data_IF_453240163988
#
_entry.id   IF_453240163988
#
_cell.length_a   1.000
_cell.length_b   1.000
_cell.length_c   1.000
_cell.angle_alpha   90.00
_cell.angle_beta   90.00
_cell.angle_gamma   90.00
#
_symmetry.space_group_name_H-M   'P 1'
#
loop_
_entity.id
_entity.type
_entity.pdbx_description
1 polymer ?
#
# COMPACT_ATOMS: atom_id res chain seq x y z
N UNK A 1 7.20 -8.69 -14.96
CA UNK A 1 6.65 -8.40 -15.56
C UNK A 1 6.71 -6.35 -16.35
N UNK A 2 6.34 -5.65 -17.14
CA UNK A 2 6.77 -4.38 -17.57
C UNK A 2 5.24 -3.56 -17.88
N UNK A 3 3.64 -4.40 -17.75
CA UNK A 3 2.63 -4.24 -17.77
C UNK A 3 1.74 -3.68 -16.83
N UNK A 4 0.76 -2.85 -17.33
CA UNK A 4 -0.25 -2.25 -16.12
C UNK A 4 -1.44 -2.69 -16.36
N UNK A 5 -1.99 -3.02 -15.45
CA UNK A 5 -4.02 -3.17 -15.88
C UNK A 5 -4.58 -2.15 -16.12
N UNK A 6 -4.36 -0.49 -15.63
CA UNK A 6 -5.07 0.42 -16.36
C UNK A 6 -3.63 1.72 -16.63
N UNK A 7 -3.83 1.71 -17.59
CA UNK A 7 -2.39 2.74 -18.15
C UNK A 7 -2.90 3.94 -19.23
N UNK A 8 -3.16 4.73 -18.59
CA UNK A 8 -3.81 6.24 -19.78
C UNK A 8 -2.82 6.40 -20.43
N UNK A 9 -2.91 6.72 -21.87
CA UNK A 9 -1.77 7.02 -22.93
C UNK A 9 -2.02 8.24 -23.37
N UNK A 10 -3.08 8.72 -23.52
CA UNK A 10 -3.95 9.76 -24.22
C UNK A 10 -3.23 11.26 -24.04
N UNK A 11 -3.03 12.17 -24.24
CA UNK A 11 -2.41 13.77 -23.74
C UNK A 11 -3.32 14.42 -22.53
N UNK A 12 -4.52 13.93 -22.89
CA UNK A 12 -5.79 14.94 -21.62
C UNK A 12 -6.52 13.59 -21.41
N UNK A 13 -6.97 13.34 -20.33
CA UNK A 13 -7.79 12.31 -19.91
C UNK A 13 -8.66 12.44 -18.79
N UNK A 14 -10.16 12.46 -18.51
CA UNK A 14 -10.47 12.50 -17.03
C UNK A 14 -11.02 11.51 -16.85
N UNK A 15 -10.93 10.37 -16.19
CA UNK A 15 -11.82 9.42 -15.47
C UNK A 15 -12.40 9.81 -13.96
N UNK A 16 -13.49 9.55 -13.66
CA UNK A 16 -14.17 9.74 -12.81
C UNK A 16 -14.07 8.94 -11.29
N UNK A 17 -14.07 7.46 -11.70
CA UNK A 17 -13.94 6.32 -11.07
C UNK A 17 -12.99 5.22 -11.76
N UNK A 18 -12.35 4.61 -11.11
CA UNK A 18 -11.86 3.28 -11.29
C UNK A 18 -12.20 2.31 -10.02
N UNK A 19 -13.05 1.28 -10.44
CA UNK A 19 -13.60 0.41 -9.31
C UNK A 19 -13.28 -1.09 -9.52
N UNK A 20 -12.31 -1.70 -8.03
CA UNK A 20 -11.99 -2.88 -8.36
C UNK A 20 -12.73 -4.09 -7.02
N UNK A 21 -13.51 -4.42 -7.62
CA UNK A 21 -14.13 -5.11 -6.58
C UNK A 21 -14.18 -6.68 -6.62
N UNK A 22 -13.77 -7.72 -5.14
CA UNK A 22 -13.84 -9.06 -5.64
C UNK A 22 -12.75 -9.57 -6.38
N UNK A 23 -11.54 -8.49 -6.70
CA UNK A 23 -10.81 -8.96 -7.89
C UNK A 23 -9.48 -9.50 -7.17
N UNK A 24 -8.93 -10.73 -7.73
CA UNK A 24 -7.43 -11.25 -7.87
C UNK A 24 -6.66 -10.76 -8.91
N UNK A 25 -5.53 -9.47 -8.21
CA UNK A 25 -4.62 -8.64 -9.00
C UNK A 25 -3.23 -9.04 -8.98
N UNK A 26 -2.75 -10.04 -10.05
CA UNK A 26 -1.10 -10.11 -9.86
C UNK A 26 -0.29 -10.25 -10.53
N UNK A 27 1.02 -9.88 -10.68
CA UNK A 27 1.64 -10.14 -11.43
C UNK A 27 1.79 -8.66 -12.77
N UNK A 28 1.66 -7.48 -11.99
CA UNK A 28 1.79 -6.28 -12.36
C UNK A 28 2.74 -5.67 -12.16
N UNK A 29 3.63 -4.50 -12.97
CA UNK A 29 4.30 -3.47 -12.98
C UNK A 29 3.64 -2.43 -11.95
N UNK A 30 2.36 -2.20 -11.82
CA UNK A 30 1.71 -1.52 -11.57
C UNK A 30 -0.23 -1.73 -11.75
N UNK A 31 -1.13 -1.75 -10.67
CA UNK A 31 -2.06 -1.88 -11.27
C UNK A 31 -2.81 -0.40 -12.10
N UNK A 32 -3.04 0.93 -11.65
CA UNK A 32 -3.36 1.92 -12.13
C UNK A 32 -2.31 2.93 -12.18
N UNK A 33 -1.48 3.41 -13.59
CA UNK A 33 -0.62 4.51 -13.81
C UNK A 33 -1.06 5.06 -14.73
N UNK A 34 -0.76 6.41 -14.64
CA UNK A 34 -0.83 8.01 -15.17
C UNK A 34 0.49 8.49 -15.86
N UNK A 35 1.09 8.16 -17.16
CA UNK A 35 2.37 8.52 -17.57
C UNK A 35 2.11 9.64 -18.48
N UNK A 36 1.22 10.36 -19.07
CA UNK A 36 1.19 11.49 -19.92
C UNK A 36 0.81 12.91 -18.75
N UNK A 37 1.48 13.82 -18.82
CA UNK A 37 1.05 15.46 -18.72
C UNK A 37 -0.70 15.40 -19.13
N UNK A 38 -1.39 15.83 -18.39
CA UNK A 38 -2.61 16.10 -18.29
C UNK A 38 -3.56 15.40 -18.08
N UNK A 39 -3.54 14.73 -17.14
CA UNK A 39 -4.74 13.04 -16.98
C UNK A 39 -5.46 13.33 -15.54
N UNK A 40 -6.24 13.33 -15.08
CA UNK A 40 -6.93 13.24 -13.67
C UNK A 40 -7.55 11.89 -13.78
N UNK A 41 -7.63 11.17 -12.79
CA UNK A 41 -8.64 10.13 -11.96
C UNK A 41 -9.19 10.73 -10.65
N UNK A 42 -10.47 10.76 -10.31
CA UNK A 42 -11.14 11.02 -9.61
C UNK A 42 -11.01 10.46 -8.31
N UNK A 43 -11.27 9.12 -8.47
CA UNK A 43 -11.33 7.97 -7.08
C UNK A 43 -10.84 6.60 -7.82
N UNK A 44 -9.97 6.42 -7.36
CA UNK A 44 -9.36 4.76 -7.68
C UNK A 44 -10.17 3.89 -6.05
N UNK A 45 -10.83 2.86 -5.73
CA UNK A 45 -11.43 2.00 -4.99
C UNK A 45 -10.93 0.00 -4.90
N UNK A 46 -10.29 -0.04 -4.26
CA UNK A 46 -10.08 -1.35 -4.40
C UNK A 46 -10.85 -2.24 -3.11
N UNK A 47 -11.75 -3.46 -3.38
CA UNK A 47 -12.98 -3.70 -2.04
C UNK A 47 -12.80 -5.26 -2.61
N UNK A 48 -12.37 -5.83 -1.13
CA UNK A 48 -12.18 -7.33 -0.68
C UNK A 48 -11.68 -7.51 -1.95
N UNK A 49 -10.39 -7.10 -2.30
CA UNK A 49 -9.38 -7.59 -3.42
C UNK A 49 -8.54 -7.90 -2.53
N UNK A 50 -7.72 -9.11 -3.86
CA UNK A 50 -6.11 -9.53 -3.30
C UNK A 50 -5.49 -9.46 -4.46
N UNK A 51 -4.50 -8.60 -3.88
CA UNK A 51 -3.61 -7.64 -4.59
C UNK A 51 -2.32 -8.54 -4.74
N UNK A 52 -1.51 -9.37 -5.19
CA UNK A 52 -0.14 -9.84 -5.27
C UNK A 52 0.80 -9.83 -6.54
N UNK A 53 1.90 -9.44 -5.90
CA UNK A 53 3.56 -9.30 -6.87
C UNK A 53 3.44 -8.19 -8.02
N UNK A 54 3.02 -6.68 -7.07
CA UNK A 54 2.74 -5.58 -7.75
C UNK A 54 4.58 -5.11 -8.00
N UNK A 55 5.11 -4.68 -8.69
CA UNK A 55 6.11 -4.39 -9.26
C UNK A 55 6.57 -2.77 -8.46
N UNK A 56 7.58 -2.49 -8.97
CA UNK A 56 8.19 -1.03 -8.58
C UNK A 56 8.01 0.12 -8.62
N UNK A 57 6.76 0.25 -9.25
CA UNK A 57 5.86 1.79 -9.44
C UNK A 57 4.56 1.81 -8.02
N UNK A 58 4.17 0.82 -7.66
CA UNK A 58 3.45 0.59 -6.85
C UNK A 58 2.11 0.21 -7.28
N UNK A 59 0.74 0.12 -6.64
CA UNK A 59 -0.11 -0.35 -6.63
C UNK A 59 -1.21 0.98 -7.98
N UNK A 60 -0.83 2.06 -7.64
CA UNK A 60 -1.30 3.18 -7.95
C UNK A 60 -0.53 4.09 -8.41
N UNK A 61 -0.08 5.10 -9.37
CA UNK A 61 1.27 5.86 -9.51
C UNK A 61 0.99 7.12 -11.03
N UNK A 62 1.35 8.26 -10.64
CA UNK A 62 1.17 9.06 -11.28
C UNK A 62 2.72 9.71 -12.01
N UNK A 63 3.91 8.28 -11.70
CA UNK A 63 5.23 8.31 -12.25
C UNK A 63 5.51 9.68 -11.77
N UNK A 64 5.34 10.71 -10.89
CA UNK A 64 6.08 12.47 -10.53
C UNK A 64 5.53 12.95 -11.47
N UNK A 65 4.84 12.70 -12.78
CA UNK A 65 4.50 13.83 -13.68
C UNK A 65 3.36 14.90 -13.12
N UNK A 66 3.89 16.17 -13.50
CA UNK A 66 3.21 17.34 -13.07
C UNK A 66 1.93 17.54 -13.77
N UNK A 67 0.74 17.41 -13.61
CA UNK A 67 -0.41 17.38 -14.36
C UNK A 67 -1.29 16.26 -14.18
N UNK A 68 -0.48 15.00 -13.95
CA UNK A 68 -1.28 13.76 -13.50
C UNK A 68 -1.97 14.00 -12.40
N UNK A 69 -2.79 13.46 -12.17
CA UNK A 69 -3.92 13.55 -10.88
C UNK A 69 -4.97 12.15 -10.22
N UNK A 70 -3.88 11.65 -9.53
CA UNK A 70 -5.48 10.15 -8.84
C UNK A 70 -5.49 11.30 -7.62
N UNK A 71 -6.85 11.49 -7.43
CA UNK A 71 -7.40 12.47 -6.08
C UNK A 71 -7.52 11.23 -4.68
N UNK A 72 -8.33 10.48 -5.33
CA UNK A 72 -8.72 9.47 -4.06
C UNK A 72 -8.33 8.04 -3.65
N UNK A 73 -7.76 7.59 -3.47
CA UNK A 73 -7.56 6.00 -3.08
C UNK A 73 -7.81 5.38 -1.75
N UNK A 74 -8.80 4.30 -2.62
CA UNK A 74 -8.85 3.63 -1.22
C UNK A 74 -8.90 1.76 -1.22
N UNK A 75 -8.71 1.28 -0.21
CA UNK A 75 -8.58 0.27 -0.12
C UNK A 75 -9.38 -0.42 1.13
N UNK A 76 -10.41 -1.52 0.78
CA UNK A 76 -10.89 -1.98 2.19
C UNK A 76 -11.00 -3.08 1.84
N UNK A 77 -11.04 -4.01 3.23
CA UNK A 77 -11.46 -5.76 3.19
C UNK A 77 -10.18 -6.36 2.15
N UNK A 78 -9.10 -5.99 1.70
CA UNK A 78 -8.14 -5.90 0.80
C UNK A 78 -7.16 -7.02 1.66
N UNK A 79 -6.24 -7.80 0.94
CA UNK A 79 -5.53 -8.81 1.25
C UNK A 79 -4.09 -8.35 0.37
N UNK A 80 -3.21 -7.67 0.78
CA UNK A 80 -2.29 -6.97 -0.24
C UNK A 80 -0.73 -7.48 0.12
N UNK A 81 0.06 -8.07 -1.10
CA UNK A 81 1.28 -9.31 -0.35
C UNK A 81 2.42 -9.14 -1.82
N UNK A 82 3.66 -9.09 -1.51
CA UNK A 82 4.53 -9.34 -2.27
C UNK A 82 4.58 -7.63 -3.28
N UNK A 83 4.09 -6.80 -3.19
CA UNK A 83 4.30 -5.56 -3.19
C UNK A 83 5.53 -4.58 -3.30
N UNK A 84 5.90 -3.47 -4.18
CA UNK A 84 7.03 -3.07 -4.01
C UNK A 84 6.72 -1.46 -3.60
N UNK A 85 4.96 -1.01 -3.79
CA UNK A 85 4.96 -0.19 -2.87
C UNK A 85 3.03 0.05 -3.05
N UNK A 86 2.46 0.98 -2.31
CA UNK A 86 1.23 1.34 -2.27
C UNK A 86 0.95 2.32 -3.60
N UNK A 87 1.54 3.33 -3.23
CA UNK A 87 1.53 4.52 -3.76
C UNK A 87 2.47 5.51 -4.23
N UNK A 88 2.59 6.11 -5.87
CA UNK A 88 3.67 6.66 -5.65
C UNK A 88 2.76 7.87 -6.37
N UNK A 89 2.14 9.13 -5.65
CA UNK A 89 1.56 9.91 -5.71
C UNK A 89 2.21 11.32 -5.77
N UNK A 90 3.69 11.16 -5.93
CA UNK A 90 4.28 12.77 -6.14
C UNK A 90 3.81 13.92 -6.86
N UNK A 91 4.03 14.75 -7.02
CA UNK A 91 3.13 15.81 -7.31
C UNK A 91 1.77 16.03 -7.59
N UNK A 92 0.61 15.67 -6.98
CA UNK A 92 -0.67 15.95 -6.63
C UNK A 92 -0.70 17.23 -6.24
N UNK A 93 -1.97 18.04 -6.61
CA UNK A 93 -2.47 18.80 -5.83
C UNK A 93 -3.18 18.77 -4.61
N UNK A 94 -3.57 19.66 -3.75
CA UNK A 94 -3.92 19.63 -2.73
C UNK A 94 -5.57 18.67 -1.96
N UNK A 95 -5.88 18.60 -1.58
CA UNK A 95 -7.19 17.67 -1.13
C UNK A 95 -7.67 16.63 -1.45
N UNK A 96 -6.52 15.50 -0.96
CA UNK A 96 -6.53 14.26 -1.18
C UNK A 96 -6.31 13.17 -0.65
N UNK A 97 -6.46 12.15 -0.88
CA UNK A 97 -6.71 11.34 0.06
C UNK A 97 -6.22 10.02 -0.30
N UNK A 98 -5.48 8.94 0.99
CA UNK A 98 -5.34 7.49 1.30
C UNK A 98 -5.74 7.07 1.89
N UNK A 99 -7.00 6.25 1.73
CA UNK A 99 -7.83 5.52 2.94
C UNK A 99 -7.43 4.28 2.73
N UNK A 100 -7.07 3.45 4.06
CA UNK A 100 -6.54 2.00 3.95
C UNK A 100 -7.34 1.37 5.18
N UNK A 101 -8.81 0.49 4.89
CA UNK A 101 -9.50 0.25 6.11
C UNK A 101 -9.14 -1.52 6.23
N UNK A 102 -9.76 -2.09 7.20
CA UNK A 102 -9.73 -3.28 7.39
C UNK A 102 -8.81 -4.31 6.30
N UNK A 103 -7.82 -3.97 6.15
CA UNK A 103 -6.72 -4.27 5.17
C UNK A 103 -5.74 -5.23 5.87
N UNK A 104 -5.24 -6.41 5.74
CA UNK A 104 -3.97 -7.35 5.86
C UNK A 104 -2.95 -6.90 4.30
N UNK A 105 -1.79 -6.86 5.14
CA UNK A 105 -0.79 -6.80 4.16
C UNK A 105 0.25 -7.72 4.63
N UNK A 106 0.68 -8.25 4.08
CA UNK A 106 2.49 -8.77 4.19
C UNK A 106 3.25 -8.79 2.91
N UNK A 107 4.78 -9.24 3.25
CA UNK A 107 5.78 -8.96 2.00
C UNK A 107 5.41 -7.65 1.48
N UNK A 108 5.12 -6.56 2.20
CA UNK A 108 4.87 -4.78 1.57
C UNK A 108 5.77 -4.23 2.39
N UNK A 109 6.68 -3.34 2.02
CA UNK A 109 7.30 -3.83 0.44
C UNK A 109 7.94 -4.64 0.24
N UNK A 110 8.06 -5.20 -0.87
CA UNK A 110 9.18 -6.58 -0.59
C UNK A 110 11.14 -5.84 -0.82
N UNK A 111 11.06 -4.81 -1.69
CA UNK A 111 12.59 -4.43 -2.22
C UNK A 111 13.02 -3.18 -1.60
N UNK A 112 14.08 -2.42 -1.90
CA UNK A 112 14.73 -1.42 -1.49
C UNK A 112 13.56 -0.09 -2.26
N UNK A 113 12.13 -0.25 -1.64
CA UNK A 113 11.53 0.99 -2.38
C UNK A 113 10.70 1.90 -0.87
N UNK A 114 9.25 2.84 -1.31
CA UNK A 114 8.80 3.01 -0.49
C UNK A 114 7.44 2.64 -0.31
N UNK A 115 6.42 2.24 0.54
CA UNK A 115 5.25 2.23 1.01
C UNK A 115 4.33 2.76 0.66
N UNK A 116 4.56 4.28 1.09
CA UNK A 116 3.96 5.24 0.06
C UNK A 116 4.60 6.46 -0.16
N UNK A 117 5.18 7.06 -1.58
CA UNK A 117 5.81 8.07 -2.05
C UNK A 117 4.56 9.08 -3.02
N UNK A 118 4.30 9.90 -1.32
CA UNK A 118 3.17 10.67 -2.01
C UNK A 118 3.60 12.29 -1.78
N UNK A 119 2.87 13.17 -2.54
CA UNK A 119 2.43 14.37 -1.92
C UNK A 119 2.64 14.39 -0.53
N UNK A 120 3.46 15.30 0.16
CA UNK A 120 2.90 15.90 1.49
C UNK A 120 1.58 16.48 2.23
N UNK A 121 0.83 16.91 0.89
CA UNK A 121 -0.62 17.46 1.02
C UNK A 121 -1.57 16.17 0.98
N UNK A 122 -1.11 15.22 0.75
CA UNK A 122 -2.15 14.09 0.40
C UNK A 122 -2.23 13.32 2.30
N UNK A 123 -3.67 13.38 2.58
CA UNK A 123 -4.02 12.78 3.88
C UNK A 123 -3.66 11.31 3.86
N UNK A 124 -3.29 10.60 4.60
CA UNK A 124 -3.06 9.03 4.25
C UNK A 124 -3.47 8.82 6.10
N UNK A 125 -4.95 7.94 6.13
CA UNK A 125 -5.75 6.75 6.80
C UNK A 125 -5.75 5.49 7.12
N UNK A 126 -5.30 5.38 8.12
CA UNK A 126 -4.76 3.40 8.00
C UNK A 126 -5.90 3.03 9.25
N UNK A 127 -6.52 2.14 9.01
CA UNK A 127 -7.43 1.61 10.48
C UNK A 127 -7.43 0.30 10.52
N UNK A 128 -8.57 -0.41 11.31
CA UNK A 128 -8.38 -1.81 11.86
C UNK A 128 -7.15 -2.74 10.39
N UNK A 129 -6.47 -2.06 10.56
CA UNK A 129 -5.24 -3.16 9.51
C UNK A 129 -4.13 -3.80 10.25
N UNK A 130 -3.79 -4.55 9.58
CA UNK A 130 -2.38 -5.54 10.20
C UNK A 130 -1.77 -5.65 9.06
N UNK A 131 -0.26 -5.74 9.95
CA UNK A 131 1.09 -5.59 8.76
C UNK A 131 2.24 -6.59 8.94
N UNK A 132 1.80 -7.30 8.30
CA UNK A 132 3.25 -8.53 8.23
C UNK A 132 4.42 -7.86 8.08
N UNK A 133 5.70 -8.47 7.97
CA UNK A 133 7.51 -8.12 7.90
C UNK A 133 7.00 -8.13 6.58
N UNK A 134 8.53 -7.98 6.49
CA UNK A 134 9.38 -7.88 4.41
C UNK A 134 9.59 -9.35 4.32
N UNK A 135 9.13 -9.84 3.46
CA UNK A 135 10.01 -10.61 2.76
C UNK A 135 11.87 -10.95 2.75
N UNK A 136 12.16 -11.70 3.14
CA UNK A 136 13.83 -11.65 2.90
C UNK A 136 14.24 -12.10 1.60
N UNK A 137 15.37 -11.30 1.22
CA UNK A 137 15.90 -11.15 -0.11
C UNK A 137 17.26 -11.71 0.07
N UNK A 138 17.58 -13.27 -0.71
CA UNK A 138 19.17 -13.49 0.15
C UNK A 138 19.55 -13.68 1.04
N UNK A 139 18.68 -14.10 2.16
CA UNK A 139 18.57 -13.93 3.51
C UNK A 139 18.59 -12.82 4.61
N UNK A 140 18.38 -11.42 3.58
CA UNK A 140 19.02 -10.02 4.60
C UNK A 140 17.51 -9.80 4.30
N UNK A 141 17.12 -9.41 4.67
CA UNK A 141 15.77 -8.14 5.06
C UNK A 141 16.31 -6.62 4.28
N UNK A 142 14.67 -6.45 3.16
CA UNK A 142 15.40 -5.17 2.30
C UNK A 142 15.32 -3.85 3.14
N UNK A 143 16.12 -2.98 2.84
CA UNK A 143 16.05 -1.71 3.40
C UNK A 143 14.95 -0.98 2.54
N UNK A 144 14.09 -0.35 3.38
CA UNK A 144 12.95 0.10 2.85
C UNK A 144 12.49 1.47 3.58
N UNK A 145 11.76 2.33 3.12
CA UNK A 145 11.09 3.69 3.71
C UNK A 145 9.47 3.33 3.56
N UNK A 146 9.11 3.68 4.79
CA UNK A 146 7.40 4.06 4.83
C UNK A 146 7.07 4.85 4.26
N UNK A 147 8.03 6.52 4.13
CA UNK A 147 7.46 7.67 3.57
C UNK A 147 8.09 7.79 2.98
N UNK A 148 8.32 8.47 1.52
CA UNK A 148 8.86 8.99 0.44
C UNK A 148 8.37 10.06 0.30
N UNK A 149 9.23 11.39 -0.26
CA UNK A 149 8.28 12.78 -0.83
C UNK A 149 9.40 12.65 -2.27
N UNK A 150 8.55 13.64 -3.45
CA UNK A 150 9.03 14.21 -4.33
C UNK A 150 10.66 13.80 -5.04
N UNK A 151 11.44 12.81 -4.44
CA UNK A 151 12.79 11.89 -5.59
C UNK A 151 13.31 12.69 -3.93
N UNK A 152 13.29 12.85 -3.09
CA UNK A 152 14.23 13.07 -2.13
C UNK A 152 14.24 11.84 -1.08
N UNK A 153 15.28 10.89 -0.98
CA UNK A 153 15.61 9.71 0.49
C UNK A 153 15.03 10.66 1.55
N UNK A 154 14.69 11.17 2.29
CA UNK A 154 14.59 12.48 2.87
C UNK A 154 13.41 13.24 3.40
N UNK A 155 12.46 12.63 3.94
CA UNK A 155 11.37 13.07 3.94
C UNK A 155 11.19 13.38 5.32
N UNK A 156 11.66 15.11 5.85
CA UNK A 156 11.75 15.39 6.89
C UNK A 156 10.43 16.38 7.39
N UNK A 157 9.23 16.03 6.54
CA UNK A 157 7.80 16.94 6.41
C UNK A 157 7.16 16.46 7.80
N UNK A 158 5.67 16.81 8.20
CA UNK A 158 5.08 16.34 8.89
C UNK A 158 3.75 15.89 7.84
N UNK A 159 3.61 14.61 7.27
CA UNK A 159 2.16 14.07 6.59
C UNK A 159 0.88 14.19 7.46
N UNK A 160 -0.34 14.59 6.67
CA UNK A 160 -1.06 14.48 7.61
C UNK A 160 -1.80 12.82 7.77
N UNK A 161 -0.98 12.09 8.36
CA UNK A 161 -0.80 10.54 8.29
C UNK A 161 -1.83 10.51 9.67
N UNK A 162 -2.83 9.21 9.67
CA UNK A 162 -2.88 9.44 10.94
C UNK A 162 -3.75 7.16 11.05
N UNK A 163 -3.12 6.54 11.88
CA UNK A 163 -2.98 5.33 11.93
C UNK A 163 -4.33 5.36 13.32
N UNK A 164 -5.32 4.21 13.21
CA UNK A 164 -6.33 3.86 14.50
C UNK A 164 -5.91 2.53 13.97
N UNK A 165 -6.57 1.91 15.54
CA UNK A 165 -6.41 0.04 15.36
C UNK A 165 -5.37 -0.39 14.55
N UNK A 166 -4.34 -0.25 14.45
CA UNK A 166 -3.75 -0.58 13.37
C UNK A 166 -2.33 -1.17 14.20
N UNK A 167 -1.27 -2.20 13.87
CA UNK A 167 -0.74 -3.07 13.95
C UNK A 167 0.26 -3.59 13.21
N UNK A 168 1.46 -4.08 13.64
CA UNK A 168 2.40 -4.61 12.84
C UNK A 168 3.35 -5.44 13.22
N UNK A 169 3.59 -6.68 12.64
CA UNK A 169 4.53 -7.83 13.33
C UNK A 169 5.51 -7.21 14.01
N UNK A 170 6.51 -7.77 14.87
CA UNK A 170 7.63 -7.17 15.29
C UNK A 170 8.71 -7.28 14.89
N UNK A 171 8.93 -8.25 13.63
CA UNK A 171 10.00 -8.32 12.69
C UNK A 171 9.96 -7.68 11.10
N UNK A 172 9.13 -6.68 11.40
CA UNK A 172 8.28 -5.95 10.60
C UNK A 172 9.40 -4.36 10.90
N UNK A 173 10.66 -4.02 10.42
CA UNK A 173 11.19 -3.17 10.07
C UNK A 173 11.43 -1.89 9.02
N UNK A 174 11.50 -0.92 9.50
CA UNK A 174 11.90 0.31 8.25
C UNK A 174 12.83 1.00 8.58
N UNK A 175 13.69 1.77 7.45
CA UNK A 175 14.87 2.16 7.65
C UNK A 175 14.04 3.74 7.93
N UNK A 176 13.13 4.33 7.39
CA UNK A 176 12.39 5.55 7.26
C UNK A 176 11.58 5.91 7.70
N UNK A 177 10.76 6.63 8.32
CA UNK A 177 9.11 7.12 8.68
C UNK A 177 8.90 6.02 9.43
N UNK A 178 7.48 6.23 9.88
CA UNK A 178 6.83 5.97 10.65
C UNK A 178 5.26 5.65 10.68
N UNK A 179 4.88 4.30 10.35
CA UNK A 179 3.37 4.95 10.29
C UNK A 179 2.48 4.94 11.44
N UNK A 180 3.06 4.99 12.93
CA UNK A 180 2.26 4.83 13.87
C UNK A 180 1.74 3.28 14.30
N UNK A 181 1.78 2.25 13.82
CA UNK A 181 1.33 1.32 14.04
C UNK A 181 1.71 0.68 15.30
N UNK A 182 0.98 -0.10 16.08
CA UNK A 182 1.19 -0.46 16.96
C UNK A 182 1.73 -1.85 16.87
N UNK A 183 2.69 -1.98 17.97
CA UNK A 183 3.39 -3.68 17.62
C UNK A 183 2.32 -4.58 18.10
N UNK A 184 2.37 -6.03 17.42
CA UNK A 184 1.63 -7.06 17.78
C UNK A 184 2.19 -7.70 18.81
N UNK A 185 3.29 -7.63 19.05
CA UNK A 185 4.41 -8.18 20.40
C UNK A 185 4.49 -9.93 19.24
N UNK A 186 4.04 -10.00 18.16
CA UNK A 186 4.90 -11.56 17.13
C UNK A 186 4.98 -10.90 16.45
N UNK A 187 5.93 -12.35 15.56
CA UNK A 187 6.57 -11.62 14.52
C UNK A 187 5.55 -12.65 13.13
N UNK A 188 6.14 -11.96 12.23
CA UNK A 188 5.20 -12.28 10.83
C UNK A 188 5.00 -13.85 10.61
N UNK A 189 5.58 -14.46 11.22
CA UNK A 189 5.34 -16.07 11.14
C UNK A 189 4.54 -16.82 12.30
N UNK A 190 4.72 -16.20 13.38
CA UNK A 190 3.86 -16.46 14.36
C UNK A 190 2.16 -15.34 14.51
N UNK A 191 2.46 -14.69 13.98
CA UNK A 191 0.99 -13.53 13.73
C UNK A 191 0.16 -13.95 12.65
N UNK A 192 0.32 -14.64 11.96
CA UNK A 192 -0.03 -15.49 10.37
C UNK A 192 0.31 -16.69 10.49
N UNK A 193 -1.14 -17.73 9.99
CA UNK A 193 -1.01 -19.38 10.31
C UNK A 193 0.14 -19.56 9.35
N UNK A 194 0.20 -19.19 8.12
CA UNK A 194 1.48 -19.59 6.99
C UNK A 194 1.13 -18.74 6.09
N UNK A 195 1.90 -17.40 6.13
CA UNK A 195 2.01 -16.32 5.37
C UNK A 195 3.12 -17.28 4.17
N UNK A 196 3.87 -17.87 3.90
CA UNK A 196 4.51 -18.41 2.76
C UNK A 196 3.61 -19.15 1.71
N UNK A 197 2.57 -19.22 2.31
CA UNK A 197 1.22 -20.14 1.33
C UNK A 197 0.33 -18.81 1.22
N UNK A 198 0.53 -17.89 1.24
CA UNK A 198 -1.11 -16.93 1.52
C UNK A 198 -1.67 -17.10 2.12
N UNK A 199 -1.76 -17.91 3.35
CA UNK A 199 -2.87 -18.24 4.39
C UNK A 199 -2.26 -17.27 5.55
N UNK A 200 -2.96 -15.44 5.83
CA UNK A 200 -2.76 -14.56 6.49
C UNK A 200 -3.62 -14.66 7.91
N UNK A 201 -4.58 -16.02 7.70
CA UNK A 201 -5.80 -16.24 9.03
C UNK A 201 -4.90 -15.86 10.52
N UNK A 202 -4.98 -14.50 11.20
CA UNK A 202 -4.76 -14.08 11.93
C UNK A 202 -4.52 -15.42 13.66
N UNK A 203 -3.26 -15.18 14.42
CA UNK A 203 -3.22 -16.03 15.59
C UNK A 203 -3.57 -15.79 16.74
N UNK A 204 -4.76 -16.78 17.54
CA UNK A 204 -5.45 -16.59 17.98
C UNK A 204 -5.44 -15.61 19.34
N UNK A 205 -3.69 -16.15 20.00
CA UNK A 205 -3.65 -15.44 20.73
C UNK A 205 -2.89 -13.91 20.42
N UNK A 206 -3.33 -13.18 19.39
CA UNK A 206 -2.98 -12.18 18.78
C UNK A 206 -4.08 -11.07 18.86
N UNK A 207 -4.36 -10.17 20.01
CA UNK A 207 -5.07 -9.30 20.90
C UNK A 207 -6.51 -8.78 19.42
N UNK A 208 -5.65 -8.37 18.47
CA UNK A 208 -6.53 -7.67 17.22
C UNK A 208 -7.08 -8.49 16.41
N UNK A 209 -7.37 -10.05 16.69
CA UNK A 209 -7.36 -10.89 15.74
C UNK A 209 -8.64 -11.21 15.17
N UNK A 210 -9.89 -10.58 15.59
CA UNK A 210 -11.20 -10.57 15.45
C UNK A 210 -11.94 -9.22 15.09
N UNK A 211 -10.89 -7.94 14.85
CA UNK A 211 -11.04 -6.56 14.57
C UNK A 211 -10.03 -5.66 13.68
N UNK A 212 -9.23 -6.57 13.12
CA UNK A 212 -8.11 -6.29 12.50
C UNK A 212 -8.35 -6.71 11.24
N UNK A 213 -7.03 -6.17 9.69
CA UNK A 213 -6.86 -7.38 8.60
C UNK A 213 -8.29 -7.22 7.82
N UNK A 214 -8.09 -7.78 6.94
CA UNK A 214 -9.65 -8.44 6.31
C UNK A 214 -10.35 -9.29 6.63
N UNK A 215 -11.70 -9.34 6.37
CA UNK A 215 -12.57 -10.17 7.22
C UNK A 215 -12.19 -11.44 7.47
N UNK A 216 -11.62 -12.37 6.28
CA UNK A 216 -11.91 -13.26 5.72
C UNK A 216 -10.49 -14.06 6.38
N UNK A 217 -9.23 -13.60 6.88
CA UNK A 217 -8.64 -13.79 7.85
C UNK A 217 -8.34 -13.08 9.59
N UNK A 218 -9.66 -12.51 10.23
CA UNK A 218 -10.09 -12.75 11.33
C UNK A 218 -10.47 -14.31 12.25
N UNK A 219 -10.43 -14.08 13.11
CA UNK A 219 -10.64 -15.13 14.23
C UNK A 219 -11.76 -15.00 14.76
#
# INVERSE_FOLDING_TARGET
>A
SGKQVICPESDVFLINTIDFTNCYIENFRSIVRSKKATGNVGAIAFKECTINAIGNQGIVSTDGKNGNYINDVSFDECTITNICGIADLRNSSSGKSISITNTTFCYAPMENSFLFRVDPSIAVKIENCVFGGSMKIDGKLPKFNELGSGGQDDYTGVYPFSSVNSFQANDRTSSKGNLGLSDSKMSTATLFTAPGTNNFKLNELFTGCSSVGASKWRR
#
